data_IF_772071392304
#
_entry.id   IF_772071392304
#
_cell.length_a   1.000
_cell.length_b   1.000
_cell.length_c   1.000
_cell.angle_alpha   90.00
_cell.angle_beta   90.00
_cell.angle_gamma   90.00
#
_symmetry.space_group_name_H-M   'P 1'
#
loop_
_entity.id
_entity.type
_entity.pdbx_description
1 polymer ?
#
# COMPACT_ATOMS: atom_id res chain seq x y z
N UNK A 1 -6.51 -30.36 -26.86
CA UNK A 1 -6.31 -29.55 -26.16
C UNK A 1 -6.03 -28.35 -26.76
N UNK A 2 -7.06 -26.79 -26.06
CA UNK A 2 -6.26 -25.51 -27.14
C UNK A 2 -5.73 -24.95 -26.74
N UNK A 3 -5.07 -23.98 -27.32
CA UNK A 3 -3.64 -23.47 -27.14
C UNK A 3 -4.00 -22.80 -26.15
N UNK A 4 -5.42 -22.12 -25.43
CA UNK A 4 -6.31 -20.94 -24.52
C UNK A 4 -6.00 -22.04 -22.89
N UNK A 5 -6.08 -23.28 -22.77
CA UNK A 5 -5.35 -23.69 -21.57
C UNK A 5 -3.85 -23.61 -21.03
N UNK A 6 -3.18 -23.36 -22.03
CA UNK A 6 -1.58 -23.53 -21.98
C UNK A 6 -1.49 -21.96 -21.34
N UNK A 7 -2.30 -20.83 -22.08
CA UNK A 7 -2.30 -19.53 -21.69
C UNK A 7 -2.83 -19.60 -20.38
N UNK A 8 -3.41 -20.23 -19.54
CA UNK A 8 -3.77 -19.79 -18.12
C UNK A 8 -2.89 -20.71 -17.40
N UNK A 9 -1.81 -21.03 -17.64
CA UNK A 9 -1.05 -21.98 -16.70
C UNK A 9 -0.07 -21.16 -15.55
N UNK A 10 0.20 -21.53 -14.46
CA UNK A 10 0.51 -20.71 -13.23
C UNK A 10 2.28 -19.93 -13.82
N UNK A 11 2.83 -20.05 -14.67
CA UNK A 11 4.12 -19.42 -15.15
C UNK A 11 3.80 -18.40 -16.46
N UNK A 12 2.79 -18.64 -17.57
CA UNK A 12 2.82 -17.70 -18.58
C UNK A 12 2.14 -16.42 -18.45
N UNK A 13 1.74 -16.33 -17.59
CA UNK A 13 1.68 -14.58 -17.55
C UNK A 13 2.79 -13.97 -16.16
N UNK A 14 3.66 -15.18 -15.53
CA UNK A 14 4.59 -14.36 -14.58
C UNK A 14 3.69 -14.10 -13.32
N UNK A 15 2.71 -15.17 -13.29
CA UNK A 15 2.28 -14.81 -11.88
C UNK A 15 1.43 -16.15 -11.81
N UNK A 16 1.88 -16.53 -9.97
CA UNK A 16 1.20 -17.65 -9.48
C UNK A 16 -0.27 -17.89 -9.89
N UNK A 17 -1.36 -18.80 -10.05
CA UNK A 17 -2.37 -19.25 -10.43
C UNK A 17 -3.11 -19.01 -9.14
N UNK A 18 -4.48 -18.38 -9.41
CA UNK A 18 -5.60 -17.99 -8.81
C UNK A 18 -5.75 -19.30 -7.89
N UNK A 19 -6.52 -19.45 -6.73
CA UNK A 19 -6.94 -20.46 -5.74
C UNK A 19 -7.77 -20.58 -6.54
N UNK A 20 -8.00 -22.01 -6.56
CA UNK A 20 -9.56 -23.02 -7.44
C UNK A 20 -10.02 -23.89 -6.24
N UNK A 21 -11.16 -23.79 -7.13
CA UNK A 21 -12.61 -24.30 -6.07
C UNK A 21 -13.29 -25.26 -6.16
N UNK A 22 -13.29 -26.21 -6.32
CA UNK A 22 -14.82 -27.93 -6.17
C UNK A 22 -15.67 -27.35 -5.37
N UNK A 23 -16.76 -28.17 -6.02
CA UNK A 23 -17.85 -28.94 -5.32
C UNK A 23 -17.26 -30.14 -3.91
N UNK A 24 -18.02 -29.07 -2.64
CA UNK A 24 -19.30 -28.97 -2.65
C UNK A 24 -19.05 -27.48 -2.27
N UNK A 25 -19.90 -26.11 -2.58
CA UNK A 25 -19.81 -25.14 -2.55
C UNK A 25 -19.31 -24.54 -0.71
N UNK A 26 -19.70 -25.50 0.03
CA UNK A 26 -19.00 -25.10 1.16
C UNK A 26 -18.29 -26.52 1.63
N UNK A 27 -17.13 -26.73 2.39
CA UNK A 27 -16.21 -27.48 2.82
C UNK A 27 -15.65 -27.12 4.24
N UNK A 28 -16.36 -27.84 5.25
CA UNK A 28 -15.24 -27.76 6.35
C UNK A 28 -15.88 -26.35 6.72
N UNK A 29 -16.93 -25.36 6.72
CA UNK A 29 -17.44 -23.97 7.49
C UNK A 29 -16.41 -23.08 6.22
N UNK A 30 -16.06 -23.51 4.83
CA UNK A 30 -15.18 -22.62 4.05
C UNK A 30 -16.31 -23.02 2.64
N UNK A 31 -16.32 -21.15 2.83
CA UNK A 31 -17.19 -21.49 1.50
C UNK A 31 -16.35 -21.02 -0.09
N UNK A 32 -17.40 -21.29 -0.96
CA UNK A 32 -16.35 -20.75 -2.01
C UNK A 32 -16.99 -19.15 -2.42
N UNK A 33 -15.49 -18.13 -2.83
CA UNK A 33 -15.94 -16.72 -2.90
C UNK A 33 -17.41 -16.50 -3.95
N UNK A 34 -18.52 -15.50 -3.28
CA UNK A 34 -19.55 -15.49 -4.50
C UNK A 34 -19.94 -15.27 -5.51
N UNK A 35 -18.24 -14.44 -5.69
CA UNK A 35 -18.05 -13.82 -6.92
C UNK A 35 -18.38 -14.70 -7.62
N UNK A 36 -17.77 -15.85 -7.77
CA UNK A 36 -17.29 -17.46 -8.67
C UNK A 36 -19.21 -18.16 -8.39
N UNK A 37 -19.79 -17.41 -7.98
CA UNK A 37 -21.15 -18.22 -7.96
C UNK A 37 -22.09 -17.24 -8.64
N UNK A 38 -21.74 -16.09 -9.11
CA UNK A 38 -22.94 -15.09 -9.56
C UNK A 38 -22.63 -15.48 -11.34
N UNK A 39 -21.82 -15.96 -11.92
CA UNK A 39 -21.98 -16.26 -13.36
C UNK A 39 -21.42 -15.09 -14.35
N UNK A 40 -20.75 -13.95 -13.76
CA UNK A 40 -20.19 -12.89 -14.27
C UNK A 40 -19.20 -12.96 -14.41
N UNK A 41 -18.54 -13.47 -15.82
CA UNK A 41 -17.33 -13.51 -15.65
C UNK A 41 -15.94 -12.31 -16.07
N UNK A 42 -16.70 -11.36 -16.40
CA UNK A 42 -15.84 -10.14 -16.14
C UNK A 42 -15.45 -10.17 -14.48
N UNK A 43 -16.58 -10.19 -13.24
CA UNK A 43 -16.23 -10.28 -11.86
C UNK A 43 -15.03 -11.90 -11.74
N UNK A 44 -15.16 -12.33 -12.25
CA UNK A 44 -14.76 -13.90 -11.89
C UNK A 44 -13.35 -13.62 -12.56
N UNK A 45 -13.09 -13.31 -13.27
CA UNK A 45 -11.80 -12.65 -13.93
C UNK A 45 -10.92 -11.60 -13.63
N UNK A 46 -11.85 -10.67 -13.33
CA UNK A 46 -11.05 -9.48 -12.38
C UNK A 46 -10.62 -10.20 -10.82
N UNK A 47 -11.32 -10.86 -9.94
CA UNK A 47 -10.80 -11.35 -8.86
C UNK A 47 -9.94 -12.62 -9.03
N UNK A 48 -9.83 -13.25 -10.19
CA UNK A 48 -9.14 -14.23 -10.39
C UNK A 48 -7.62 -13.78 -10.55
N UNK A 49 -7.51 -12.44 -11.35
CA UNK A 49 -6.54 -11.58 -11.48
C UNK A 49 -6.01 -11.12 -10.47
N UNK A 50 -6.91 -10.55 -9.31
CA UNK A 50 -6.42 -10.09 -7.95
C UNK A 50 -5.91 -11.23 -7.16
N UNK A 51 -6.21 -12.23 -7.05
CA UNK A 51 -6.09 -13.40 -6.20
C UNK A 51 -4.24 -14.03 -6.47
N UNK A 52 -4.47 -13.89 -7.82
CA UNK A 52 -2.93 -14.03 -8.80
C UNK A 52 -2.05 -13.73 -8.08
N UNK A 53 -2.37 -12.06 -8.47
CA UNK A 53 -0.84 -11.19 -8.23
C UNK A 53 -0.83 -10.86 -6.58
N UNK A 54 -1.94 -11.22 -5.55
CA UNK A 54 -2.03 -11.08 -3.81
C UNK A 54 -1.07 -12.66 -3.76
N UNK A 55 -1.33 -13.73 -4.39
CA UNK A 55 -0.70 -14.75 -4.23
C UNK A 55 0.42 -15.08 -4.23
N UNK A 56 1.07 -14.43 -5.92
CA UNK A 56 2.46 -14.31 -6.07
C UNK A 56 2.94 -13.32 -5.07
N UNK A 57 3.03 -12.05 -5.09
CA UNK A 57 3.14 -11.26 -3.98
C UNK A 57 3.76 -11.85 -2.48
N UNK A 58 2.87 -12.79 -2.26
CA UNK A 58 3.31 -12.93 -0.73
C UNK A 58 3.73 -14.33 -0.63
N UNK A 59 3.64 -15.34 -2.20
CA UNK A 59 4.47 -16.28 -1.99
C UNK A 59 5.79 -15.95 -2.73
N UNK A 60 5.76 -15.23 -3.68
CA UNK A 60 7.04 -15.38 -4.74
C UNK A 60 7.58 -13.84 -5.28
N UNK A 61 7.80 -13.12 -4.02
CA UNK A 61 7.59 -11.58 -4.32
C UNK A 61 8.70 -11.12 -5.73
N UNK A 62 9.51 -11.80 -5.63
CA UNK A 62 10.62 -11.74 -6.87
C UNK A 62 9.65 -11.70 -8.59
N UNK A 63 9.19 -12.67 -8.54
CA UNK A 63 7.88 -12.95 -9.45
C UNK A 63 7.16 -11.50 -9.39
N UNK A 64 6.55 -11.45 -8.76
CA UNK A 64 5.74 -10.05 -8.49
C UNK A 64 6.32 -8.78 -8.98
N UNK A 65 7.59 -8.38 -8.48
CA UNK A 65 8.59 -7.19 -9.05
C UNK A 65 8.71 -7.14 -10.65
N UNK A 66 8.88 -8.32 -11.47
CA UNK A 66 9.11 -9.04 -12.46
C UNK A 66 7.86 -8.63 -13.49
N UNK A 67 6.79 -8.72 -12.77
CA UNK A 67 5.42 -9.11 -13.65
C UNK A 67 5.17 -7.13 -13.25
N UNK A 68 5.76 -6.66 -12.36
CA UNK A 68 5.67 -5.44 -12.36
C UNK A 68 6.61 -4.49 -13.21
N UNK A 69 7.29 -4.78 -13.61
CA UNK A 69 8.17 -4.19 -14.85
C UNK A 69 7.57 -4.10 -15.78
N UNK A 70 6.62 -5.35 -16.57
CA UNK A 70 6.34 -5.55 -17.51
C UNK A 70 4.90 -5.52 -17.93
N UNK A 71 4.46 -4.83 -16.49
CA UNK A 71 2.87 -4.21 -16.01
C UNK A 71 2.76 -2.56 -15.59
N UNK A 72 3.80 -1.91 -16.02
CA UNK A 72 3.72 -0.59 -15.10
C UNK A 72 2.34 0.07 -14.86
N UNK A 73 1.69 0.52 -13.92
CA UNK A 73 0.13 1.94 -14.08
C UNK A 73 1.11 2.42 -15.30
N UNK A 74 -0.12 2.60 -16.48
CA UNK A 74 0.43 3.20 -17.36
C UNK A 74 -0.89 5.18 -16.67
N UNK A 75 -1.51 4.65 -16.19
CA UNK A 75 -2.42 6.18 -15.46
C UNK A 75 -2.35 5.99 -14.38
N UNK A 76 -2.59 7.26 -13.54
CA UNK A 76 -2.93 7.21 -12.23
C UNK A 76 -4.01 7.55 -12.21
N UNK A 77 -5.40 7.44 -11.63
CA UNK A 77 -6.69 7.87 -11.31
C UNK A 77 -6.56 9.09 -10.35
N UNK A 78 -7.62 9.98 -11.56
CA UNK A 78 -7.86 11.54 -10.83
C UNK A 78 -8.66 11.34 -9.81
N UNK A 79 -8.60 12.18 -9.15
CA UNK A 79 -9.72 12.58 -7.78
C UNK A 79 -10.62 12.84 -8.13
N UNK A 80 -11.47 12.02 -7.63
CA UNK A 80 -13.00 11.85 -7.35
C UNK A 80 -13.77 13.03 -6.83
N UNK A 81 -14.84 13.32 -7.27
CA UNK A 81 -16.34 14.58 -6.69
C UNK A 81 -15.73 14.03 -5.34
N UNK A 82 -15.45 15.27 -4.37
CA UNK A 82 -15.32 15.02 -2.73
C UNK A 82 -14.43 14.41 -2.04
N UNK A 83 -13.37 14.32 -2.64
CA UNK A 83 -11.98 13.80 -2.50
C UNK A 83 -10.74 15.36 -2.75
N UNK A 84 -10.18 15.49 -1.87
CA UNK A 84 -9.09 16.49 -2.05
C UNK A 84 -7.81 16.03 -1.19
N UNK A 85 -7.20 16.77 -1.28
CA UNK A 85 -5.44 16.70 -0.38
C UNK A 85 -5.45 18.08 0.16
N UNK A 86 -5.07 18.21 1.57
CA UNK A 86 -4.76 19.16 2.46
C UNK A 86 -3.60 19.36 3.29
N UNK A 87 -2.77 20.51 3.06
CA UNK A 87 -1.98 20.72 3.89
C UNK A 87 -2.45 20.37 5.92
N UNK A 88 -1.17 19.76 6.52
CA UNK A 88 -1.61 19.92 7.65
C UNK A 88 -1.07 20.95 8.81
N UNK A 89 -1.50 21.85 8.82
CA UNK A 89 -1.72 23.42 9.76
C UNK A 89 -2.13 23.41 10.65
N UNK A 90 -2.71 22.82 11.12
CA UNK A 90 -3.48 23.12 12.79
C UNK A 90 -3.21 21.85 13.74
N UNK A 91 -3.54 21.85 14.96
CA UNK A 91 -3.52 20.59 15.80
C UNK A 91 -4.70 19.52 15.57
N UNK A 92 -5.65 19.88 14.73
CA UNK A 92 -6.72 18.85 14.73
C UNK A 92 -6.64 18.16 13.22
N UNK A 93 -5.68 18.66 12.73
CA UNK A 93 -5.02 17.61 11.36
C UNK A 93 -3.86 17.13 12.02
N UNK A 94 -3.25 17.78 12.83
CA UNK A 94 -2.15 17.28 13.62
C UNK A 94 -2.32 16.11 14.17
N UNK A 95 -3.02 15.65 14.96
CA UNK A 95 -4.04 14.31 15.31
C UNK A 95 -5.05 13.61 14.72
N UNK A 96 -5.16 14.26 13.29
CA UNK A 96 -5.79 13.26 12.17
C UNK A 96 -4.77 12.40 11.70
N UNK A 97 -3.23 12.68 11.44
CA UNK A 97 -2.01 13.02 10.80
C UNK A 97 -1.81 11.47 11.79
N UNK A 98 -1.49 11.88 13.21
CA UNK A 98 -1.22 10.97 14.24
C UNK A 98 -2.05 9.67 14.43
N UNK A 99 -3.19 9.84 14.15
CA UNK A 99 -4.16 8.71 13.51
C UNK A 99 -4.03 7.41 12.54
N UNK A 100 -3.43 8.58 11.78
CA UNK A 100 -3.41 7.60 10.43
C UNK A 100 -1.75 6.73 10.87
N UNK A 101 -0.80 7.92 11.43
CA UNK A 101 0.58 6.91 11.92
C UNK A 101 0.14 5.90 12.31
N UNK A 102 -0.54 5.92 13.57
CA UNK A 102 -0.71 4.61 14.26
C UNK A 102 -0.98 3.31 14.00
N UNK A 103 -2.49 3.85 13.10
CA UNK A 103 -2.98 3.01 12.33
C UNK A 103 -1.97 2.01 11.02
N UNK A 104 -1.59 2.96 10.26
CA UNK A 104 -0.57 2.88 9.49
C UNK A 104 0.29 1.76 9.94
N UNK A 105 1.67 2.39 10.92
CA UNK A 105 2.31 1.35 11.64
C UNK A 105 1.28 -0.15 12.49
N UNK A 106 1.09 0.35 12.68
CA UNK A 106 0.04 -1.11 13.54
C UNK A 106 -0.38 -2.28 12.35
N UNK A 107 -0.61 -1.53 10.97
CA UNK A 107 -1.30 -2.60 9.77
C UNK A 107 0.38 -3.16 9.26
N UNK A 108 1.47 -2.54 9.62
CA UNK A 108 2.42 -3.11 8.77
C UNK A 108 3.25 -3.98 9.53
N UNK A 109 2.70 -3.91 11.04
CA UNK A 109 3.58 -4.52 12.10
C UNK A 109 2.89 -5.67 12.29
N UNK A 110 1.19 -5.92 12.06
CA UNK A 110 0.27 -7.01 12.28
C UNK A 110 0.78 -8.04 12.57
N UNK A 111 1.52 -8.48 11.61
CA UNK A 111 2.40 -9.80 11.23
C UNK A 111 3.45 -10.91 12.01
N UNK A 112 4.10 -9.52 12.84
CA UNK A 112 5.45 -9.82 13.52
C UNK A 112 5.35 -9.41 14.71
N UNK A 113 4.69 -8.66 15.18
CA UNK A 113 4.60 -8.00 16.72
C UNK A 113 3.54 -8.62 16.90
N UNK A 114 3.77 -8.89 18.61
CA UNK A 114 3.11 -9.42 19.68
C UNK A 114 1.63 -8.40 19.71
N UNK A 115 0.31 -8.59 20.42
CA UNK A 115 -0.66 -7.81 20.63
C UNK A 115 -0.42 -6.60 21.34
N UNK A 116 0.54 -6.33 22.22
CA UNK A 116 0.85 -5.47 23.65
C UNK A 116 1.67 -4.48 22.99
N UNK A 117 2.47 -4.74 21.81
CA UNK A 117 3.24 -3.93 20.75
C UNK A 117 2.62 -3.15 20.17
N UNK A 118 1.19 -3.54 19.64
CA UNK A 118 0.71 -3.26 18.81
C UNK A 118 -0.50 -1.86 19.21
N UNK A 119 -0.63 -2.35 20.55
CA UNK A 119 -1.65 -1.50 21.52
C UNK A 119 -0.91 -0.47 21.72
N UNK A 120 0.21 -0.36 22.01
CA UNK A 120 1.20 0.64 22.61
C UNK A 120 0.87 1.94 21.13
N UNK A 121 1.39 1.36 20.17
CA UNK A 121 1.04 2.45 19.35
C UNK A 121 -0.55 3.71 18.75
N UNK A 122 -0.11 4.00 19.90
CA UNK A 122 -1.32 5.48 19.93
C UNK A 122 -0.75 6.30 18.89
N UNK A 123 -1.68 7.14 18.17
CA UNK A 123 -1.96 8.49 18.25
C UNK A 123 -0.90 9.47 18.84
N UNK A 124 -1.41 9.61 20.59
CA UNK A 124 -0.17 10.47 21.05
C UNK A 124 1.30 10.13 21.10
N UNK A 125 1.44 8.69 20.74
CA UNK A 125 2.97 9.07 20.50
C UNK A 125 3.79 8.94 19.37
N UNK A 126 3.13 9.62 18.01
CA UNK A 126 3.15 9.65 16.95
C UNK A 126 3.12 11.54 16.84
N UNK A 127 2.55 12.24 18.08
CA UNK A 127 2.31 13.30 18.37
C UNK A 127 3.95 14.43 18.21
N UNK A 128 4.62 14.10 19.38
CA UNK A 128 5.58 14.47 19.12
C UNK A 128 6.84 14.42 17.99
N UNK A 129 6.42 13.42 17.23
CA UNK A 129 7.19 12.74 16.19
C UNK A 129 7.13 13.88 14.84
N UNK A 130 5.35 13.91 14.84
CA UNK A 130 5.31 14.71 13.62
C UNK A 130 5.77 15.90 14.23
N UNK A 131 5.65 16.53 15.13
CA UNK A 131 5.87 18.00 15.93
C UNK A 131 7.22 18.19 15.38
N UNK A 132 7.96 17.26 15.79
CA UNK A 132 9.53 17.41 15.54
C UNK A 132 9.84 17.31 14.38
N UNK A 133 9.36 16.40 13.04
CA UNK A 133 9.40 16.28 11.91
C UNK A 133 8.92 17.74 10.81
N UNK A 134 8.23 18.33 11.46
CA UNK A 134 7.42 19.53 10.94
C UNK A 134 8.53 20.68 11.31
N UNK A 135 9.35 20.67 12.38
CA UNK A 135 10.70 21.57 12.78
C UNK A 135 12.23 21.38 11.88
N UNK A 136 11.75 19.73 11.17
CA UNK A 136 12.90 19.47 10.87
C UNK A 136 12.27 19.80 9.09
N UNK A 137 11.74 20.21 9.07
CA UNK A 137 10.96 20.43 7.31
C UNK A 137 10.23 19.67 6.61
N UNK A 138 10.03 18.94 7.24
CA UNK A 138 9.28 17.76 6.64
C UNK A 138 7.26 18.55 6.43
N UNK A 139 6.85 18.30 5.57
CA UNK A 139 5.49 18.46 4.97
C UNK A 139 4.88 16.97 5.02
N UNK A 140 3.39 17.38 5.77
CA UNK A 140 2.58 16.12 5.92
C UNK A 140 1.10 16.73 5.40
N UNK A 141 0.61 16.00 4.52
CA UNK A 141 -0.56 16.10 3.76
C UNK A 141 -1.72 14.71 4.07
N UNK A 142 -2.55 15.46 4.17
CA UNK A 142 -3.76 14.12 4.19
C UNK A 142 -4.70 14.68 2.94
N UNK A 143 -5.44 12.85 2.59
CA UNK A 143 -6.50 13.01 1.44
C UNK A 143 -7.48 12.84 2.47
N UNK A 144 -8.88 13.15 1.99
CA UNK A 144 -9.92 13.70 2.49
C UNK A 144 -11.05 12.26 0.99
N UNK A 145 -11.82 12.26 2.31
CA UNK A 145 -12.85 11.50 1.51
C UNK A 145 -14.04 12.08 1.94
N UNK A 146 -15.12 13.32 1.41
CA UNK A 146 -16.40 12.87 1.56
C UNK A 146 -15.71 13.89 3.46
N UNK A 147 -14.52 14.64 3.36
CA UNK A 147 -14.37 15.28 4.58
C UNK A 147 -13.65 14.75 5.73
N UNK A 148 -13.54 13.55 5.64
CA UNK A 148 -12.78 12.17 6.53
C UNK A 148 -11.31 12.10 5.86
N UNK A 149 -10.79 12.13 6.75
CA UNK A 149 -9.20 11.84 6.71
C UNK A 149 -9.11 10.15 6.39
N UNK A 150 -8.42 9.86 4.91
CA UNK A 150 -8.19 8.41 4.93
C UNK A 150 -6.84 7.90 4.04
N UNK A 151 -6.21 9.39 4.09
CA UNK A 151 -4.68 8.81 3.75
C UNK A 151 -3.89 9.87 4.43
N UNK A 152 -2.33 9.47 4.55
CA UNK A 152 -1.33 10.95 4.86
C UNK A 152 -0.13 10.11 3.55
N UNK A 153 0.95 11.38 3.74
CA UNK A 153 1.80 11.23 2.78
C UNK A 153 2.97 12.58 3.36
N UNK A 154 3.79 12.25 3.95
CA UNK A 154 4.74 13.64 4.03
C UNK A 154 6.46 13.59 3.01
N UNK A 155 6.27 14.54 2.96
CA UNK A 155 7.69 15.13 1.61
C UNK A 155 8.69 16.10 2.28
N UNK A 156 9.99 15.88 2.39
CA UNK A 156 11.34 16.69 2.41
C UNK A 156 11.58 17.80 1.44
N UNK A 157 11.47 18.72 1.20
CA UNK A 157 11.86 19.34 0.29
C UNK A 157 13.22 19.30 0.18
N UNK A 158 13.96 19.77 0.95
CA UNK A 158 15.52 19.85 1.21
C UNK A 158 16.10 18.26 0.06
N UNK A 159 15.63 17.10 0.84
CA UNK A 159 16.02 15.57 0.66
C UNK A 159 15.50 15.24 -0.49
N UNK A 160 14.52 15.59 -0.91
CA UNK A 160 13.41 15.07 -2.01
C UNK A 160 13.51 13.23 -1.32
N UNK A 161 13.11 13.79 0.24
CA UNK A 161 12.71 12.46 -0.11
C UNK A 161 10.57 12.13 0.66
N UNK A 162 10.33 11.20 0.70
CA UNK A 162 8.93 11.00 0.80
C UNK A 162 9.02 9.67 1.89
N UNK A 163 7.96 10.04 2.80
CA UNK A 163 7.69 8.98 3.87
C UNK A 163 5.88 9.33 4.14
N UNK A 164 5.86 8.20 5.08
CA UNK A 164 4.36 7.99 5.76
C UNK A 164 3.54 8.16 4.82
N UNK A 165 3.81 7.46 3.80
CA UNK A 165 2.81 7.11 3.13
C UNK A 165 1.79 5.66 3.52
N UNK A 166 0.49 6.43 3.82
CA UNK A 166 -0.30 4.92 4.32
C UNK A 166 -2.05 5.64 3.58
N UNK A 167 -2.67 4.49 3.49
CA UNK A 167 -4.17 4.63 3.24
C UNK A 167 -4.79 3.66 4.10
N UNK A 168 -5.93 3.95 4.67
CA UNK A 168 -6.51 3.11 5.16
C UNK A 168 -7.51 1.84 4.84
N UNK A 169 -7.92 0.99 5.76
CA UNK A 169 -8.20 -0.44 5.10
C UNK A 169 -9.21 0.02 4.28
N UNK A 170 -10.75 0.66 5.05
CA UNK A 170 -11.67 1.36 3.81
C UNK A 170 -11.67 2.09 2.92
N UNK A 171 -10.14 2.45 2.44
CA UNK A 171 -10.42 3.29 1.89
C UNK A 171 -9.20 2.88 0.27
N UNK A 172 -8.79 1.69 0.59
CA UNK A 172 -7.51 0.54 0.00
C UNK A 172 -8.66 0.38 -1.44
N UNK A 173 -7.88 -0.47 -2.65
CA UNK A 173 -8.14 -0.12 -3.87
C UNK A 173 -9.16 0.79 -4.45
N UNK A 174 -8.91 2.15 -4.44
CA UNK A 174 -9.73 3.31 -5.28
C UNK A 174 -8.54 3.70 -5.75
N UNK A 175 -6.47 3.40 -5.79
CA UNK A 175 -6.12 4.00 -6.30
C UNK A 175 -5.42 5.36 -5.75
N UNK A 176 -6.15 5.46 -4.49
CA UNK A 176 -5.88 6.55 -3.53
C UNK A 176 -4.29 6.69 -3.35
N UNK A 177 -3.53 5.61 -3.04
CA UNK A 177 -2.00 5.71 -2.57
C UNK A 177 -1.23 6.09 -3.84
N UNK A 178 -1.58 5.51 -5.49
CA UNK A 178 -1.05 6.12 -6.39
C UNK A 178 -1.63 7.77 -6.69
N UNK A 179 -2.51 8.01 -6.24
CA UNK A 179 -2.63 9.71 -6.49
C UNK A 179 -1.59 10.38 -4.99
N UNK A 180 -1.95 9.75 -3.72
CA UNK A 180 -0.73 10.27 -3.23
C UNK A 180 0.66 10.34 -3.23
N UNK A 181 1.09 9.07 -3.89
CA UNK A 181 2.09 9.19 -4.15
C UNK A 181 2.78 10.22 -5.62
N UNK A 182 1.92 10.11 -6.50
CA UNK A 182 1.98 11.07 -7.56
C UNK A 182 1.89 12.62 -7.19
N UNK A 183 0.80 12.65 -6.22
CA UNK A 183 0.96 13.74 -5.50
C UNK A 183 2.21 14.12 -5.05
N UNK A 184 3.20 13.45 -4.14
CA UNK A 184 3.82 13.70 -3.50
C UNK A 184 5.23 14.27 -4.18
N UNK A 185 5.28 12.98 -5.25
CA UNK A 185 6.34 13.85 -6.87
C UNK A 185 5.99 15.10 -7.13
N UNK A 186 4.95 15.24 -7.56
CA UNK A 186 4.61 17.23 -7.71
C UNK A 186 5.01 17.99 -6.57
N UNK A 187 4.68 17.50 -5.69
CA UNK A 187 5.27 18.56 -4.35
C UNK A 187 7.15 18.70 -4.54
N UNK A 188 7.66 17.85 -5.41
CA UNK A 188 9.41 17.77 -5.16
C UNK A 188 9.86 18.30 -6.82
N UNK A 189 9.45 19.06 -7.42
CA UNK A 189 9.50 19.21 -8.83
C UNK A 189 11.51 19.75 -8.98
N UNK A 190 11.68 19.98 -8.11
CA UNK A 190 13.55 20.25 -7.75
C UNK A 190 14.18 19.07 -7.72
N UNK A 191 13.85 18.00 -7.31
CA UNK A 191 13.90 16.45 -7.17
C UNK A 191 14.13 15.44 -8.15
N UNK A 192 15.04 15.39 -9.39
CA UNK A 192 14.09 14.46 -10.08
C UNK A 192 14.36 13.00 -10.35
N UNK A 193 14.59 12.71 -8.87
CA UNK A 193 14.46 10.99 -8.04
C UNK A 193 14.60 11.18 -7.40
N UNK A 194 12.89 11.76 -6.77
CA UNK A 194 12.52 11.86 -5.38
C UNK A 194 12.62 9.99 -4.68
N UNK A 195 13.41 10.37 -3.12
CA UNK A 195 13.77 8.85 -2.29
C UNK A 195 12.43 8.32 -1.47
N UNK A 196 12.22 7.17 -1.26
CA UNK A 196 11.25 6.99 -0.40
C UNK A 196 11.77 5.46 0.15
N UNK A 197 11.65 5.36 1.78
CA UNK A 197 11.97 4.33 2.52
C UNK A 197 11.15 3.14 3.17
N UNK A 198 11.13 2.16 2.48
CA UNK A 198 10.04 1.25 2.89
C UNK A 198 10.45 -0.36 2.89
N UNK A 199 9.44 -0.78 4.25
CA UNK A 199 10.08 -1.89 4.94
C UNK A 199 9.97 -3.54 4.17
N UNK A 200 11.24 -4.23 3.81
CA UNK A 200 11.27 -5.41 3.03
C UNK A 200 9.77 -6.30 3.01
N UNK A 201 9.64 -6.09 4.22
CA UNK A 201 7.98 -6.79 4.56
C UNK A 201 6.91 -6.59 3.86
N UNK A 202 6.80 -5.00 3.80
CA UNK A 202 5.54 -4.30 3.14
C UNK A 202 5.46 -4.47 1.33
N UNK A 203 5.43 -5.70 1.53
CA UNK A 203 5.39 -6.48 -0.38
C UNK A 203 3.90 -5.74 -1.23
N UNK A 204 2.87 -5.25 -0.31
CA UNK A 204 2.27 -4.25 -0.70
C UNK A 204 2.17 -2.99 -1.13
N UNK A 205 3.26 -2.37 -0.45
CA UNK A 205 3.80 -1.21 -0.27
C UNK A 205 4.51 -1.14 -1.63
N UNK A 206 5.71 -2.21 -1.55
CA UNK A 206 7.03 -2.16 -2.42
C UNK A 206 6.52 -2.58 -4.20
N UNK A 207 5.25 -3.13 -4.22
CA UNK A 207 4.47 -3.67 -5.34
C UNK A 207 3.86 -2.24 -5.55
N UNK A 208 3.27 -1.64 -5.09
CA UNK A 208 2.31 -0.14 -5.45
C UNK A 208 3.90 0.85 -5.98
N UNK A 209 4.62 0.62 -5.77
CA UNK A 209 6.31 1.71 -5.85
C UNK A 209 6.39 0.94 -6.98
N UNK A 210 7.08 -0.19 -7.38
CA UNK A 210 7.26 -0.84 -8.70
C UNK A 210 6.66 -0.72 -9.98
N UNK A 211 5.44 -0.46 -9.53
CA UNK A 211 4.22 -0.28 -11.03
C UNK A 211 4.30 1.14 -11.16
N UNK A 212 4.72 1.98 -10.68
CA UNK A 212 4.91 3.29 -10.40
C UNK A 212 5.89 4.10 -10.88
N UNK A 213 7.07 2.55 -11.61
CA UNK A 213 8.06 2.79 -12.19
C UNK A 213 9.75 3.38 -10.67
N UNK A 214 9.17 2.99 -9.56
CA UNK A 214 9.91 3.71 -8.73
C UNK A 214 11.01 2.16 -8.87
N UNK A 215 12.37 2.41 -8.45
CA UNK A 215 13.37 1.38 -8.49
C UNK A 215 13.76 1.08 -7.03
N UNK A 216 14.23 0.24 -6.57
CA UNK A 216 15.28 -0.03 -5.14
C UNK A 216 16.25 0.06 -6.20
N UNK A 217 17.12 0.76 -4.89
CA UNK A 217 18.55 1.49 -5.15
C UNK A 217 19.49 1.23 -3.94
N UNK A 218 18.89 0.89 -3.09
CA UNK A 218 19.70 -0.06 -1.77
C UNK A 218 18.75 0.04 -0.40
N UNK A 219 19.39 -0.73 -0.01
CA UNK A 219 18.72 -1.16 1.69
C UNK A 219 19.94 -0.69 2.70
N UNK A 220 18.65 -0.82 3.86
CA UNK A 220 19.27 0.28 5.09
C UNK A 220 18.56 -0.43 6.22
N UNK A 221 19.72 -1.28 6.67
CA UNK A 221 19.64 -1.97 8.10
C UNK A 221 18.81 -0.10 9.32
N UNK A 222 17.83 -0.50 9.40
CA UNK A 222 16.88 -0.12 10.50
C UNK A 222 16.42 -0.28 11.99
N UNK A 223 17.68 0.00 12.80
CA UNK A 223 17.53 -0.04 14.32
C UNK A 223 15.99 0.20 14.80
N UNK A 224 15.48 -0.99 14.96
CA UNK A 224 14.05 -0.13 15.67
C UNK A 224 14.42 -0.78 17.15
N UNK A 225 14.39 0.55 18.01
CA UNK A 225 14.25 0.17 19.72
C UNK A 225 13.85 -0.69 20.27
N UNK A 226 12.17 -0.68 19.17
CA UNK A 226 11.27 -1.99 19.98
C UNK A 226 11.86 -3.20 19.85
N UNK A 227 12.86 -3.40 18.65
CA UNK A 227 13.13 -4.82 19.11
C UNK A 227 14.42 -5.37 19.50
N UNK A 228 14.49 -4.23 20.51
CA UNK A 228 16.21 -4.32 20.99
C UNK A 228 15.95 -4.74 22.14
N UNK A 229 14.62 -5.59 22.80
CA UNK A 229 14.39 -6.21 23.77
C UNK A 229 13.55 -7.17 23.77
N UNK A 230 14.20 -8.11 22.85
CA UNK A 230 13.79 -9.37 22.51
C UNK A 230 14.74 -10.16 22.80
#
# INVERSE_FOLDING_TARGET
AELQCYEEESYWAGLLEYPQYTRPEVWEGRAVPPVLLEGNHQKIDAWRGQQSRERTRLRRPELYEQWCETHPLTEIPKWKRGENVRLVKNAEQMEAAAKLFAEGRRSICAGGWVQEALDALTPEMFLPQLQQEKQEGWVCYLHYTKDVPDATVSVHHKTGQVEHLFVTESARGRGIGQKMLDFARKKLPEHEHPVLTVLNTNTRALALYCRMGWQVVGAKEKFDPANAQL
#
